data_IF_245356167112
#
_entry.id   IF_245356167112
#
_cell.length_a   1.000
_cell.length_b   1.000
_cell.length_c   1.000
_cell.angle_alpha   90.00
_cell.angle_beta   90.00
_cell.angle_gamma   90.00
#
_symmetry.space_group_name_H-M   'P 1'
#
loop_
_entity.id
_entity.type
_entity.pdbx_description
1 polymer ?
#
# COMPACT_ATOMS: atom_id res chain seq x y z
N UNK A 1 -17.59 12.71 2.73
CA UNK A 1 -17.06 12.66 2.51
C UNK A 1 -16.88 11.77 2.96
N UNK A 2 -16.78 11.40 2.35
CA UNK A 2 -16.84 10.28 2.82
C UNK A 2 -15.57 9.89 2.84
N UNK A 3 -15.82 10.19 2.99
CA UNK A 3 -15.12 9.65 3.39
C UNK A 3 -14.08 9.32 3.19
N UNK A 4 -13.02 9.42 2.91
CA UNK A 4 -12.49 9.51 2.17
C UNK A 4 -11.45 9.01 3.05
N UNK A 5 -11.13 8.11 3.12
CA UNK A 5 -10.01 7.55 3.81
C UNK A 5 -8.83 7.97 3.43
N UNK A 6 -8.14 8.74 4.07
CA UNK A 6 -6.92 9.13 3.60
C UNK A 6 -6.01 8.09 4.53
N UNK A 7 -5.29 7.79 3.84
CA UNK A 7 -3.75 7.31 4.17
C UNK A 7 -2.79 8.58 4.28
N UNK A 8 -2.86 8.44 4.92
CA UNK A 8 -1.95 9.74 4.79
C UNK A 8 -1.10 9.90 3.97
N UNK A 9 -0.96 11.19 3.55
CA UNK A 9 0.29 11.37 2.68
C UNK A 9 1.36 11.13 3.10
N UNK A 10 1.65 10.83 4.38
CA UNK A 10 2.85 10.34 4.85
C UNK A 10 3.16 9.20 4.19
N UNK A 11 2.38 8.39 3.74
CA UNK A 11 3.39 7.38 3.12
C UNK A 11 3.81 7.40 1.85
N UNK A 12 4.23 8.64 1.21
CA UNK A 12 5.00 8.75 -0.07
C UNK A 12 5.93 8.19 0.48
N UNK A 13 6.54 7.58 -0.51
CA UNK A 13 8.10 6.63 -0.47
C UNK A 13 7.80 5.15 0.42
N UNK A 14 6.44 4.85 0.45
CA UNK A 14 6.25 4.13 1.61
C UNK A 14 5.88 2.88 1.08
N UNK A 15 5.69 1.42 1.20
CA UNK A 15 4.83 0.41 0.42
C UNK A 15 3.72 0.02 1.02
N UNK A 16 2.74 0.53 0.24
CA UNK A 16 1.18 0.12 0.72
C UNK A 16 0.41 -0.98 0.17
N UNK A 17 -0.10 -1.60 0.83
CA UNK A 17 -1.05 -2.98 0.69
C UNK A 17 -2.58 -2.50 0.47
N UNK A 18 -2.53 -3.47 -0.99
CA UNK A 18 -3.92 -2.92 -1.50
C UNK A 18 -4.83 -4.22 -1.28
N UNK A 19 -6.10 -4.21 -0.58
CA UNK A 19 -6.73 -5.51 -0.25
C UNK A 19 -7.47 -5.99 -1.97
N UNK A 20 -7.35 -5.51 -2.78
CA UNK A 20 -8.37 -5.38 -3.97
C UNK A 20 -9.40 -4.74 -3.78
N UNK A 21 -9.27 -3.82 -2.94
CA UNK A 21 -10.58 -2.22 -2.82
C UNK A 21 -10.00 -1.26 -2.62
N UNK A 22 -9.08 -1.32 -1.52
CA UNK A 22 -8.85 0.10 -0.84
C UNK A 22 -7.05 -0.06 -0.74
N UNK A 23 -6.40 0.92 -0.39
CA UNK A 23 -4.88 1.02 -0.08
C UNK A 23 -5.16 1.10 1.19
N UNK A 24 -4.47 0.11 2.03
CA UNK A 24 -4.49 -0.21 3.26
C UNK A 24 -3.11 0.19 3.71
N UNK A 25 -2.76 -0.31 4.82
CA UNK A 25 -1.47 -0.34 5.82
C UNK A 25 -0.16 0.26 4.90
N UNK A 26 0.55 1.32 5.33
CA UNK A 26 1.71 1.52 4.59
C UNK A 26 3.00 0.78 5.33
N UNK A 27 4.09 -0.02 4.97
CA UNK A 27 5.15 -0.21 5.62
C UNK A 27 6.53 0.65 5.01
N UNK A 28 7.61 0.77 5.37
CA UNK A 28 9.15 1.29 5.17
C UNK A 28 9.90 0.66 4.05
N UNK A 29 10.07 -0.49 4.37
CA UNK A 29 10.54 -1.31 3.23
C UNK A 29 9.50 -2.31 2.39
N UNK A 30 10.01 -2.71 1.41
CA UNK A 30 9.19 -3.48 0.26
C UNK A 30 9.13 -5.15 1.31
N UNK A 31 10.76 -5.43 2.10
CA UNK A 31 10.33 -6.86 2.64
C UNK A 31 9.11 -6.93 3.87
N UNK A 32 8.86 -5.74 4.63
CA UNK A 32 8.11 -5.67 5.68
C UNK A 32 6.54 -5.60 5.00
N UNK A 33 6.49 -5.05 3.76
CA UNK A 33 5.24 -4.70 3.14
C UNK A 33 4.57 -6.33 2.56
N UNK A 34 5.75 -6.86 1.81
CA UNK A 34 5.44 -8.62 1.38
C UNK A 34 5.18 -9.59 2.27
N UNK A 35 5.64 -9.24 3.80
CA UNK A 35 5.86 -10.13 5.19
C UNK A 35 4.25 -9.93 5.32
N UNK A 36 3.72 -8.59 5.53
CA UNK A 36 2.74 -7.86 5.97
C UNK A 36 1.42 -8.42 5.33
N UNK A 37 1.79 -8.22 3.78
CA UNK A 37 0.90 -9.04 2.92
C UNK A 37 0.33 -9.97 2.69
N UNK A 38 1.22 -11.29 2.85
CA UNK A 38 0.84 -12.71 3.33
C UNK A 38 0.29 -12.92 4.17
N UNK A 39 0.31 -12.06 5.62
CA UNK A 39 -0.50 -12.58 6.78
C UNK A 39 -1.29 -11.79 6.34
N UNK A 40 -2.30 -10.52 5.91
CA UNK A 40 -3.07 -9.70 5.80
C UNK A 40 -4.42 -9.99 4.83
N UNK A 41 -3.34 -11.43 3.95
CA UNK A 41 -4.70 -11.41 2.67
C UNK A 41 -4.38 -9.73 1.71
N UNK A 42 -3.23 -9.24 1.43
CA UNK A 42 -3.26 -8.46 0.54
C UNK A 42 -3.21 -8.93 -1.01
N UNK A 43 -3.50 -8.13 -1.98
CA UNK A 43 -3.84 -8.73 -3.25
C UNK A 43 -2.37 -8.13 -3.84
N UNK A 44 -1.99 -6.64 -3.65
CA UNK A 44 -1.05 -5.86 -3.98
C UNK A 44 -0.40 -4.71 -2.99
N UNK A 45 0.63 -4.71 -3.46
CA UNK A 45 1.74 -4.12 -2.92
C UNK A 45 2.29 -2.66 -3.88
N UNK A 46 1.81 -1.50 -3.37
CA UNK A 46 2.68 -0.31 -4.41
C UNK A 46 3.31 0.63 -3.23
N UNK A 47 4.13 1.17 -4.33
CA UNK A 47 5.04 2.33 -3.77
C UNK A 47 4.47 3.67 -4.42
N UNK A 48 4.29 4.18 -3.14
CA UNK A 48 3.19 5.97 -2.99
C UNK A 48 4.29 6.42 -3.81
N UNK A 49 3.96 7.16 -4.60
CA UNK A 49 4.56 8.35 -5.03
C UNK A 49 4.06 9.53 -4.79
N UNK A 50 4.92 10.71 -4.72
CA UNK A 50 4.82 12.11 -4.14
C UNK A 50 3.17 12.68 -5.11
N UNK A 51 3.07 11.99 -6.10
CA UNK A 51 1.68 12.56 -6.33
C UNK A 51 0.35 12.02 -6.00
N UNK A 52 0.53 10.80 -5.36
CA UNK A 52 -0.39 10.13 -4.52
C UNK A 52 -0.62 8.84 -5.33
N UNK A 53 0.22 8.41 -6.62
CA UNK A 53 -0.16 7.32 -7.13
C UNK A 53 0.15 6.22 -6.53
N UNK A 54 0.37 5.30 -7.06
CA UNK A 54 1.38 3.91 -6.50
C UNK A 54 1.86 3.08 -7.59
N UNK A 55 3.18 3.47 -7.87
CA UNK A 55 3.81 2.52 -8.50
C UNK A 55 6.03 2.45 -8.20
N UNK A 56 6.27 1.16 -8.37
CA UNK A 56 5.45 0.59 -9.33
C UNK A 56 4.32 -0.81 -8.26
N UNK A 57 3.73 -1.43 -8.84
CA UNK A 57 3.06 -1.86 -8.04
C UNK A 57 2.98 -3.76 -8.36
N UNK A 58 3.25 -4.12 -7.21
CA UNK A 58 3.20 -6.06 -7.39
C UNK A 58 2.44 -6.74 -6.64
N UNK A 59 2.15 -7.69 -7.06
CA UNK A 59 0.87 -8.68 -7.55
C UNK A 59 1.55 -9.76 -5.90
N UNK A 60 0.85 -9.74 -5.06
CA UNK A 60 1.06 -10.14 -3.99
C UNK A 60 0.27 -12.26 -3.92
N UNK A 61 1.58 -13.06 -4.30
CA UNK A 61 1.19 -14.20 -4.79
C UNK A 61 0.73 -15.54 -3.21
#
# INVERSE_FOLDING_TARGET
MIGKFEYPTAAVGKWQLFDGVNWRQAFDTLEQAEKYAKKFGAKRIGLVTADGEHSPQMVVE
#
